data_IF_655585643974
#
_entry.id   IF_655585643974
#
_cell.length_a   1.000
_cell.length_b   1.000
_cell.length_c   1.000
_cell.angle_alpha   90.00
_cell.angle_beta   90.00
_cell.angle_gamma   90.00
#
_symmetry.space_group_name_H-M   'P 1'
#
loop_
_entity.id
_entity.type
_entity.pdbx_description
1 polymer ?
#
# COMPACT_ATOMS: atom_id res chain seq x y z
N UNK A 1 8.09 16.61 -12.53
CA UNK A 1 6.95 17.58 -13.33
C UNK A 1 5.89 17.22 -13.14
N UNK A 2 4.62 17.93 -12.90
CA UNK A 2 3.62 17.40 -12.69
C UNK A 2 2.40 16.63 -12.89
N UNK A 3 2.42 15.99 -13.01
CA UNK A 3 1.12 14.70 -13.74
C UNK A 3 0.51 14.98 -12.75
N UNK A 4 -0.22 15.64 -12.31
CA UNK A 4 -1.64 15.46 -12.12
C UNK A 4 -2.27 16.89 -11.73
N UNK A 5 -2.34 17.94 -12.88
CA UNK A 5 -3.60 19.17 -13.60
C UNK A 5 -4.67 18.17 -13.59
N UNK A 6 -5.73 18.77 -12.26
CA UNK A 6 -7.13 19.33 -12.45
C UNK A 6 -8.08 18.09 -13.26
N UNK A 7 -8.54 17.40 -12.28
CA UNK A 7 -9.74 17.13 -12.60
C UNK A 7 -10.50 17.00 -10.70
N UNK A 8 -10.83 18.24 -10.13
CA UNK A 8 -11.64 18.09 -9.23
C UNK A 8 -13.25 17.80 -9.63
N UNK A 9 -14.03 18.08 -9.07
CA UNK A 9 -15.47 17.25 -8.92
C UNK A 9 -15.71 16.04 -8.20
N UNK A 10 -16.26 15.30 -7.25
CA UNK A 10 -17.43 15.88 -6.81
C UNK A 10 -17.21 15.96 -5.46
N UNK A 11 -17.77 16.77 -4.60
CA UNK A 11 -18.35 16.81 -3.47
C UNK A 11 -19.32 15.75 -3.25
N UNK A 12 -18.53 14.65 -2.53
CA UNK A 12 -19.36 13.85 -1.49
C UNK A 12 -21.00 14.58 -1.21
N UNK A 13 -21.91 14.16 -1.15
CA UNK A 13 -23.28 14.45 -0.74
C UNK A 13 -23.11 14.43 0.77
N UNK A 14 -23.30 15.65 1.61
CA UNK A 14 -23.18 15.10 3.15
C UNK A 14 -24.03 14.19 3.35
N UNK A 15 -23.03 13.58 4.34
CA UNK A 15 -23.80 11.93 5.08
C UNK A 15 -25.47 12.07 5.52
N UNK A 16 -26.17 11.46 5.13
CA UNK A 16 -27.48 11.90 5.87
C UNK A 16 -27.11 11.41 7.51
N UNK A 17 -28.30 11.55 8.34
CA UNK A 17 -28.23 12.12 9.89
C UNK A 17 -28.14 9.81 9.97
N UNK A 18 -28.90 9.47 9.53
CA UNK A 18 -28.96 7.78 9.59
C UNK A 18 -27.76 7.23 8.73
N UNK A 19 -27.07 7.62 8.00
CA UNK A 19 -25.49 7.18 7.60
C UNK A 19 -24.88 7.49 8.76
N UNK A 20 -24.42 8.44 9.78
CA UNK A 20 -23.74 8.76 10.78
C UNK A 20 -24.05 8.05 11.88
N UNK A 21 -25.19 7.82 11.82
CA UNK A 21 -25.62 6.82 13.14
C UNK A 21 -25.26 5.65 12.44
N UNK A 22 -25.44 5.02 11.43
CA UNK A 22 -25.23 3.30 11.13
C UNK A 22 -23.63 3.41 11.15
N UNK A 23 -22.68 4.86 10.38
CA UNK A 23 -21.55 4.57 10.68
C UNK A 23 -20.70 4.82 12.08
N UNK A 24 -21.74 5.04 13.29
CA UNK A 24 -21.17 4.99 14.27
C UNK A 24 -21.62 3.67 15.49
N UNK A 25 -22.64 3.49 15.11
CA UNK A 25 -22.81 2.19 15.43
C UNK A 25 -21.77 1.28 14.94
N UNK A 26 -21.90 0.96 13.40
CA UNK A 26 -21.16 0.04 12.95
C UNK A 26 -19.36 0.67 13.24
N UNK A 27 -19.06 1.87 14.22
CA UNK A 27 -17.82 1.98 14.26
C UNK A 27 -17.74 1.47 15.74
N UNK A 28 -18.91 1.44 16.62
CA UNK A 28 -18.66 1.19 18.02
C UNK A 28 -19.30 -0.35 18.45
N UNK A 29 -19.92 -1.02 17.20
CA UNK A 29 -20.11 -1.96 17.32
C UNK A 29 -19.44 -3.26 16.76
N UNK A 30 -18.49 -2.57 15.79
CA UNK A 30 -17.19 -3.48 15.18
C UNK A 30 -16.59 -4.18 15.66
N UNK A 31 -15.90 -5.17 16.22
CA UNK A 31 -14.62 -6.10 16.86
C UNK A 31 -13.69 -5.08 15.98
N UNK A 32 -12.24 -4.85 16.33
CA UNK A 32 -11.19 -4.31 15.73
C UNK A 32 -10.64 -5.82 15.04
N UNK A 33 -10.63 -5.94 13.83
CA UNK A 33 -10.01 -7.00 13.17
C UNK A 33 -8.53 -6.70 13.43
N UNK A 34 -8.03 -8.13 13.98
CA UNK A 34 -6.38 -8.49 14.13
C UNK A 34 -6.02 -8.83 13.16
N UNK A 35 -4.85 -8.70 12.62
CA UNK A 35 -4.30 -9.70 11.60
C UNK A 35 -3.79 -10.61 12.43
N UNK A 36 -3.93 -12.20 11.80
CA UNK A 36 -3.32 -13.69 12.45
C UNK A 36 -1.91 -13.53 12.44
N UNK A 37 -1.50 -12.99 11.31
CA UNK A 37 0.00 -13.41 11.26
C UNK A 37 0.91 -12.54 12.01
N UNK A 38 0.22 -11.59 12.83
CA UNK A 38 1.07 -10.52 13.41
C UNK A 38 0.90 -10.07 15.08
N UNK A 39 1.66 -9.80 15.78
CA UNK A 39 0.80 -10.15 17.35
C UNK A 39 1.06 -8.61 17.32
N UNK A 40 -0.28 -8.45 17.60
CA UNK A 40 -1.20 -7.16 17.04
C UNK A 40 -2.78 -7.06 18.21
N UNK A 41 -3.01 -7.87 19.27
CA UNK A 41 -3.85 -7.78 20.55
C UNK A 41 -4.35 -6.49 20.82
N UNK A 42 -5.53 -6.51 20.67
CA UNK A 42 -6.34 -5.50 21.42
C UNK A 42 -6.02 -5.15 22.79
N UNK A 43 -5.21 -3.73 22.35
CA UNK A 43 -4.69 -3.19 24.02
C UNK A 43 -6.24 -3.26 25.08
N UNK A 44 -6.55 -3.58 26.29
CA UNK A 44 -7.45 -3.60 26.98
C UNK A 44 -7.19 -2.45 27.87
N UNK A 45 -6.09 -1.74 27.88
CA UNK A 45 -5.73 -0.42 28.74
C UNK A 45 -4.64 0.37 27.69
N UNK A 46 -5.08 1.69 28.07
CA UNK A 46 -4.26 2.70 27.15
C UNK A 46 -3.83 3.78 28.10
N UNK A 47 -2.51 4.41 28.41
CA UNK A 47 -2.01 4.93 29.24
C UNK A 47 -1.09 6.35 28.15
N UNK A 48 -2.18 6.99 28.31
CA UNK A 48 -2.14 8.34 27.67
C UNK A 48 -0.45 9.32 27.67
N UNK A 49 -0.15 8.94 28.94
CA UNK A 49 0.93 9.44 29.70
C UNK A 49 2.59 8.67 28.97
N UNK A 50 2.09 7.58 28.69
CA UNK A 50 3.49 6.40 29.00
C UNK A 50 3.33 5.80 27.29
N UNK A 51 2.21 5.23 26.38
CA UNK A 51 2.10 4.68 25.29
C UNK A 51 2.29 5.75 24.22
N UNK A 52 2.95 4.90 23.64
CA UNK A 52 3.17 5.65 21.96
C UNK A 52 2.01 5.30 21.30
N UNK A 53 1.50 6.30 20.62
CA UNK A 53 0.84 6.19 19.61
C UNK A 53 1.20 6.59 18.16
N UNK A 54 1.14 5.62 17.21
CA UNK A 54 1.11 5.75 15.83
C UNK A 54 0.21 6.00 15.20
N UNK A 55 -0.23 7.35 14.56
CA UNK A 55 -1.17 7.75 13.40
C UNK A 55 -0.62 7.39 11.98
N UNK A 56 -1.55 7.22 10.85
CA UNK A 56 -0.99 7.16 9.67
C UNK A 56 -1.86 8.94 9.21
N UNK A 57 -1.02 9.31 7.91
CA UNK A 57 -1.30 10.40 7.37
C UNK A 57 -2.58 11.21 7.56
N UNK A 58 -3.48 9.93 7.16
CA UNK A 58 -5.33 10.35 6.96
C UNK A 58 -5.87 10.79 8.33
N UNK A 59 -4.93 11.19 9.08
CA UNK A 59 -5.61 11.29 10.87
C UNK A 59 -5.44 12.37 11.21
N UNK A 60 -6.29 13.30 11.36
CA UNK A 60 -6.42 14.21 12.10
C UNK A 60 -5.88 14.96 13.54
N UNK A 61 -4.86 15.43 13.74
CA UNK A 61 -4.59 16.07 15.30
C UNK A 61 -4.29 14.66 16.01
N UNK A 62 -4.65 14.65 17.75
CA UNK A 62 -4.22 13.65 18.37
C UNK A 62 -5.43 13.01 19.03
N UNK A 63 -6.32 11.99 17.99
CA UNK A 63 -7.76 11.78 18.90
C UNK A 63 -7.96 11.20 20.05
N UNK A 64 -6.60 10.64 20.46
CA UNK A 64 -6.78 9.59 21.67
C UNK A 64 -5.55 10.18 22.61
N UNK A 65 -5.37 11.39 22.54
CA UNK A 65 -4.89 12.87 23.58
C UNK A 65 -3.64 11.93 24.33
N UNK A 66 -2.75 11.33 23.86
CA UNK A 66 -1.75 10.53 24.14
C UNK A 66 -0.36 12.11 23.79
N UNK A 67 0.47 11.78 24.76
CA UNK A 67 1.72 12.59 24.64
C UNK A 67 2.31 12.24 23.86
N UNK A 68 3.22 10.79 23.95
CA UNK A 68 3.89 10.29 23.09
C UNK A 68 3.19 10.09 21.42
N UNK A 69 3.57 10.61 20.61
CA UNK A 69 2.69 10.67 19.11
C UNK A 69 3.82 10.32 18.10
N UNK A 70 3.60 9.55 16.92
CA UNK A 70 4.34 9.43 15.74
C UNK A 70 3.48 9.64 14.71
N UNK A 71 3.71 9.89 13.82
CA UNK A 71 3.19 9.88 12.40
C UNK A 71 3.93 9.32 11.40
N UNK A 72 3.17 8.51 10.84
CA UNK A 72 4.03 7.89 9.16
C UNK A 72 3.04 8.10 7.86
N UNK A 73 3.89 9.02 7.74
CA UNK A 73 3.20 9.56 6.18
C UNK A 73 3.39 8.98 4.73
N UNK A 74 2.36 7.97 4.35
CA UNK A 74 2.69 7.73 3.04
C UNK A 74 2.55 8.69 1.78
N UNK A 75 1.79 9.85 2.27
CA UNK A 75 1.86 10.77 1.09
C UNK A 75 2.29 12.23 1.96
N UNK A 76 2.73 13.44 0.57
CA UNK A 76 2.61 14.64 1.50
C UNK A 76 1.24 15.24 2.19
N UNK A 77 2.02 15.57 3.64
CA UNK A 77 1.13 16.13 4.97
C UNK A 77 -0.18 17.22 4.02
N UNK A 78 -1.92 16.54 4.27
CA UNK A 78 -2.49 17.44 4.24
C UNK A 78 -3.58 16.88 2.46
N UNK A 79 -2.82 15.64 2.25
CA UNK A 79 -3.04 15.23 0.55
C UNK A 79 -4.47 14.79 0.95
N UNK A 80 -4.90 14.02 1.96
CA UNK A 80 -5.71 13.13 2.28
C UNK A 80 -7.20 13.56 3.11
N UNK A 81 -6.42 14.71 4.00
CA UNK A 81 -7.52 15.40 4.83
C UNK A 81 -7.59 17.01 4.25
N UNK A 82 -8.12 17.10 3.21
CA UNK A 82 -8.14 18.14 2.43
C UNK A 82 -7.37 19.90 2.26
N UNK A 83 -6.14 19.28 2.21
CA UNK A 83 -5.05 20.47 2.67
C UNK A 83 -5.00 20.73 4.11
N UNK A 84 -5.59 20.20 4.93
CA UNK A 84 -5.25 20.66 6.65
C UNK A 84 -4.40 19.30 6.67
N UNK A 85 -2.90 20.22 7.12
CA UNK A 85 -2.41 19.15 8.38
C UNK A 85 -2.12 19.66 9.29
N UNK A 86 -2.08 19.24 10.53
CA UNK A 86 -1.80 19.85 11.88
C UNK A 86 -0.58 18.76 11.86
N UNK A 87 0.19 19.92 12.68
CA UNK A 87 1.69 19.40 13.16
C UNK A 87 1.35 19.15 14.69
N UNK A 88 1.11 18.24 15.34
CA UNK A 88 1.83 18.53 17.21
C UNK A 88 3.21 19.02 17.80
N UNK A 89 3.02 19.78 18.76
CA UNK A 89 4.34 19.71 19.15
C UNK A 89 4.31 18.08 19.90
N UNK A 90 6.22 17.97 20.34
CA UNK A 90 6.83 16.92 20.55
C UNK A 90 6.89 15.85 20.11
N UNK A 91 5.67 16.06 18.50
CA UNK A 91 5.61 14.76 17.51
C UNK A 91 6.66 14.39 17.17
N UNK A 92 6.59 12.52 16.89
CA UNK A 92 7.79 12.47 15.79
C UNK A 92 7.44 11.80 14.07
N UNK A 93 8.37 12.27 13.33
CA UNK A 93 7.56 11.71 11.68
C UNK A 93 8.33 11.07 10.78
N UNK A 94 7.55 9.58 10.62
CA UNK A 94 8.24 9.50 9.72
C UNK A 94 7.85 9.06 8.35
N UNK A 95 8.48 9.31 7.33
CA UNK A 95 8.20 9.19 5.56
C UNK A 95 7.85 7.56 5.16
N UNK A 96 7.33 7.14 4.76
CA UNK A 96 7.61 5.78 4.20
C UNK A 96 8.50 5.81 2.58
N UNK A 97 8.73 6.74 1.96
CA UNK A 97 9.34 6.96 0.79
C UNK A 97 9.72 8.26 0.52
N UNK A 98 10.90 8.78 0.30
CA UNK A 98 11.46 9.67 -0.41
C UNK A 98 10.82 10.47 -1.50
N UNK A 99 10.55 9.46 -2.33
CA UNK A 99 9.87 10.09 -3.82
C UNK A 99 8.57 10.21 -3.48
N UNK A 100 7.59 9.64 -2.22
CA UNK A 100 6.46 9.71 -2.71
C UNK A 100 5.94 11.28 -1.06
N UNK A 101 7.13 10.87 -0.10
CA UNK A 101 6.68 11.88 0.49
C UNK A 101 8.24 13.11 0.55
N UNK A 102 7.68 14.30 -0.07
CA UNK A 102 9.13 14.85 0.52
C UNK A 102 9.16 15.69 1.34
N UNK A 103 10.30 16.14 2.36
CA UNK A 103 10.09 17.06 3.09
C UNK A 103 9.50 18.15 3.23
N UNK A 104 9.31 18.14 4.56
CA UNK A 104 7.92 19.30 4.91
C UNK A 104 8.90 20.06 6.34
N UNK A 105 8.80 21.33 6.35
CA UNK A 105 8.65 21.95 8.09
C UNK A 105 7.70 21.53 8.38
N UNK A 106 8.12 21.27 10.02
CA UNK A 106 7.46 21.08 11.27
C UNK A 106 8.29 21.74 12.20
N UNK A 107 7.89 22.28 12.76
CA UNK A 107 8.46 24.05 13.75
C UNK A 107 8.93 23.28 15.14
N UNK A 108 7.89 22.74 15.55
CA UNK A 108 7.15 21.98 16.77
C UNK A 108 7.84 20.79 16.71
N UNK A 109 7.82 19.82 15.78
CA UNK A 109 7.91 18.47 15.80
C UNK A 109 9.27 17.99 14.87
N UNK A 110 9.53 16.69 14.95
CA UNK A 110 10.84 16.65 14.58
C UNK A 110 10.93 15.46 13.45
N UNK A 111 11.28 15.80 12.31
CA UNK A 111 11.08 14.85 11.03
C UNK A 111 12.38 14.22 11.06
N UNK A 112 12.21 13.11 11.25
CA UNK A 112 13.37 11.95 11.57
C UNK A 112 13.64 11.80 9.44
N UNK A 113 15.28 11.43 10.06
CA UNK A 113 16.05 11.10 8.46
C UNK A 113 15.99 9.74 8.37
N UNK A 114 15.39 8.70 8.94
CA UNK A 114 15.23 7.11 8.97
C UNK A 114 13.71 7.48 7.97
N UNK A 115 14.07 6.80 7.00
CA UNK A 115 12.57 5.70 5.91
C UNK A 115 11.96 5.06 6.33
N UNK A 116 10.93 4.84 6.56
CA UNK A 116 9.69 3.90 7.36
C UNK A 116 9.45 3.12 6.28
N UNK A 117 10.34 2.61 5.19
CA UNK A 117 10.07 1.77 4.69
C UNK A 117 9.57 0.30 4.34
N UNK A 118 8.40 -0.49 4.66
CA UNK A 118 7.54 -1.65 5.88
C UNK A 118 7.34 -2.24 4.35
N UNK A 119 7.79 -3.43 4.04
CA UNK A 119 7.66 -4.69 2.70
C UNK A 119 6.79 -5.73 3.85
N UNK A 120 6.02 -5.99 3.56
CA UNK A 120 5.24 -7.50 4.04
C UNK A 120 4.19 -7.70 2.51
N UNK A 121 5.03 -8.84 2.63
CA UNK A 121 4.28 -10.02 1.36
C UNK A 121 3.62 -11.36 2.39
N UNK A 122 2.60 -11.32 1.96
CA UNK A 122 1.44 -12.90 2.55
C UNK A 122 2.27 -13.85 2.20
N UNK A 123 2.49 -15.03 3.41
CA UNK A 123 3.04 -15.79 3.33
C UNK A 123 2.34 -17.19 2.22
N UNK A 124 0.44 -17.01 2.36
CA UNK A 124 0.28 -17.71 1.16
C UNK A 124 0.77 -17.36 -0.44
N UNK A 125 1.69 -16.40 -0.75
CA UNK A 125 1.96 -16.22 -1.88
C UNK A 125 3.08 -16.79 -2.24
N UNK A 126 3.35 -17.88 -2.60
CA UNK A 126 4.42 -18.60 -3.46
C UNK A 126 4.23 -19.76 -4.62
N UNK A 127 5.03 -19.88 -5.83
CA UNK A 127 5.10 -20.50 -6.26
C UNK A 127 5.19 -22.02 -6.45
N UNK A 128 4.13 -22.37 -6.28
CA UNK A 128 4.21 -24.20 -6.08
C UNK A 128 4.57 -24.80 -7.43
N UNK A 129 5.01 -24.52 -8.01
CA UNK A 129 5.54 -24.89 -10.04
C UNK A 129 4.57 -25.93 -10.11
N UNK A 130 3.65 -25.64 -10.49
CA UNK A 130 1.91 -26.02 -11.05
C UNK A 130 2.37 -25.79 -12.73
N UNK A 131 2.53 -27.03 -13.77
CA UNK A 131 3.12 -26.91 -14.72
C UNK A 131 1.66 -27.37 -15.72
N UNK A 132 0.41 -27.48 -14.91
CA UNK A 132 -0.83 -27.18 -15.92
C UNK A 132 -1.65 -26.07 -15.76
N UNK A 133 -1.06 -25.01 -14.84
CA UNK A 133 -1.46 -23.61 -15.17
C UNK A 133 -2.02 -23.41 -16.52
N UNK A 134 -2.94 -22.86 -16.29
CA UNK A 134 -3.68 -22.23 -17.45
C UNK A 134 -5.12 -20.89 -17.08
N UNK A 135 -5.27 -20.54 -18.24
CA UNK A 135 -6.18 -19.14 -18.10
C UNK A 135 -5.87 -17.75 -17.52
N UNK A 136 -6.48 -17.00 -17.20
CA UNK A 136 -6.66 -15.42 -16.90
C UNK A 136 -7.25 -15.42 -15.49
N UNK A 137 -6.36 -14.61 -14.45
CA UNK A 137 -6.96 -13.58 -13.39
C UNK A 137 -7.37 -12.21 -13.73
N UNK A 138 -7.82 -11.44 -12.99
CA UNK A 138 -7.71 -9.88 -13.35
C UNK A 138 -8.39 -9.12 -11.98
N UNK A 139 -7.98 -7.76 -12.01
CA UNK A 139 -8.25 -7.05 -11.17
C UNK A 139 -8.41 -5.29 -11.44
N UNK A 140 -9.52 -5.18 -10.80
CA UNK A 140 -9.86 -3.67 -11.72
C UNK A 140 -9.42 -2.20 -10.69
N UNK A 141 -9.95 -2.62 -9.36
CA UNK A 141 -9.41 -1.75 -8.31
C UNK A 141 -9.16 -0.10 -8.66
N UNK A 142 -8.65 0.50 -8.75
CA UNK A 142 -7.84 1.56 -9.03
C UNK A 142 -8.03 2.10 -10.47
N UNK A 143 -8.52 0.99 -11.65
CA UNK A 143 -8.50 1.30 -12.87
C UNK A 143 -10.29 1.36 -12.91
N UNK A 144 -10.83 1.87 -12.18
CA UNK A 144 -12.00 2.06 -12.48
C UNK A 144 -12.67 3.00 -13.92
N UNK A 145 -13.59 2.96 -14.35
CA UNK A 145 -13.66 3.38 -15.80
C UNK A 145 -12.52 3.47 -16.66
N UNK A 146 -11.99 1.99 -16.90
CA UNK A 146 -10.97 1.75 -18.16
C UNK A 146 -12.07 0.65 -18.47
N UNK A 147 -11.17 -0.03 -19.86
CA UNK A 147 -12.62 -1.08 -21.09
C UNK A 147 -11.93 -1.94 -20.42
N UNK A 148 -12.89 -2.85 -20.17
CA UNK A 148 -12.14 -4.05 -19.78
C UNK A 148 -12.29 -5.04 -20.86
N UNK A 149 -11.35 -5.00 -21.50
CA UNK A 149 -11.28 -5.45 -23.12
C UNK A 149 -10.16 -6.39 -23.38
N UNK A 150 -9.28 -6.54 -22.35
CA UNK A 150 -7.82 -6.81 -22.21
C UNK A 150 -7.51 -8.54 -21.33
N UNK A 151 -8.56 -9.15 -21.16
CA UNK A 151 -8.58 -10.54 -21.11
C UNK A 151 -10.06 -11.20 -21.43
N UNK A 152 -9.81 -12.47 -21.52
CA UNK A 152 -10.57 -13.43 -21.94
C UNK A 152 -11.91 -13.36 -21.08
N UNK A 153 -13.60 -13.72 -21.03
CA UNK A 153 -14.47 -13.43 -20.71
C UNK A 153 -14.64 -13.96 -19.60
N UNK A 154 -13.84 -15.80 -19.17
CA UNK A 154 -13.93 -16.70 -18.52
C UNK A 154 -12.87 -16.46 -17.03
N UNK A 155 -12.44 -15.44 -17.56
CA UNK A 155 -10.90 -14.71 -16.67
C UNK A 155 -11.37 -14.59 -15.29
N UNK A 156 -11.05 -15.19 -13.80
CA UNK A 156 -11.10 -14.80 -12.93
C UNK A 156 -11.41 -13.24 -12.34
N UNK A 157 -12.12 -12.88 -11.60
CA UNK A 157 -12.12 -11.80 -11.12
C UNK A 157 -11.34 -11.91 -9.23
N UNK A 158 -10.25 -10.78 -9.46
CA UNK A 158 -9.45 -11.03 -7.61
C UNK A 158 -10.08 -9.98 -6.82
N UNK A 159 -10.91 -8.88 -7.44
CA UNK A 159 -11.40 -7.98 -6.71
C UNK A 159 -12.31 -8.46 -5.65
N UNK A 160 -11.92 -8.16 -4.25
CA UNK A 160 -12.77 -8.67 -3.11
C UNK A 160 -12.69 -9.86 -2.22
N UNK A 161 -11.65 -10.60 -3.23
CA UNK A 161 -11.13 -12.33 -2.52
C UNK A 161 -10.47 -11.61 -1.18
N UNK A 162 -9.87 -12.98 -0.70
CA UNK A 162 -8.90 -12.98 0.54
C UNK A 162 -7.56 -13.37 -0.15
N UNK A 163 -6.73 -13.74 0.94
CA UNK A 163 -5.19 -13.56 0.25
C UNK A 163 -5.00 -15.18 -0.17
N UNK A 164 -5.82 -15.46 0.90
CA UNK A 164 -5.46 -17.33 0.35
C UNK A 164 -6.20 -17.79 -0.85
N UNK A 165 -7.56 -17.52 -1.15
CA UNK A 165 -8.11 -17.41 -2.33
C UNK A 165 -7.54 -17.01 -3.38
N UNK A 166 -6.71 -15.61 -3.51
CA UNK A 166 -5.83 -15.07 -4.40
C UNK A 166 -4.62 -16.18 -4.57
N UNK A 167 -4.26 -16.64 -3.85
CA UNK A 167 -2.98 -17.48 -3.94
C UNK A 167 -3.29 -18.65 -4.28
N UNK A 168 -4.42 -19.44 -4.18
CA UNK A 168 -4.89 -20.71 -4.97
C UNK A 168 -4.96 -20.13 -6.28
N UNK A 169 -6.24 -19.03 -6.60
CA UNK A 169 -6.21 -18.55 -8.17
C UNK A 169 -4.61 -18.33 -8.81
N UNK A 170 -3.65 -17.52 -8.25
CA UNK A 170 -2.78 -17.56 -9.12
C UNK A 170 -1.28 -18.69 -9.21
N UNK A 171 -2.06 -19.65 -7.89
CA UNK A 171 -0.84 -21.10 -8.48
C UNK A 171 -1.68 -21.61 -9.99
N UNK A 172 -2.58 -21.74 -10.14
CA UNK A 172 -3.47 -22.33 -11.51
C UNK A 172 -3.70 -21.33 -12.34
N UNK A 173 -3.51 -20.25 -12.64
CA UNK A 173 -3.44 -19.24 -13.83
C UNK A 173 -2.16 -19.06 -14.58
N UNK A 174 -2.11 -18.64 -15.59
CA UNK A 174 -1.04 -18.44 -16.30
C UNK A 174 -1.19 -17.06 -16.47
N UNK A 175 -2.03 -16.21 -16.50
CA UNK A 175 -1.78 -14.69 -16.65
C UNK A 175 -2.73 -13.96 -15.63
N UNK A 176 -2.07 -12.72 -15.40
CA UNK A 176 -2.68 -11.83 -13.94
C UNK A 176 -3.09 -10.28 -15.09
N UNK A 177 -4.08 -10.05 -14.94
CA UNK A 177 -4.18 -9.01 -16.05
C UNK A 177 -4.65 -7.71 -14.55
N UNK A 178 -4.09 -6.70 -14.47
CA UNK A 178 -4.28 -5.67 -13.92
C UNK A 178 -4.55 -4.22 -14.33
N UNK A 179 -5.68 -4.01 -14.76
CA UNK A 179 -6.16 -2.13 -15.13
C UNK A 179 -6.10 -1.68 -13.62
N UNK A 180 -5.48 -1.78 -12.67
CA UNK A 180 -4.75 -0.72 -11.36
C UNK A 180 -2.99 -0.94 -12.12
N UNK A 181 -2.70 0.25 -12.47
CA UNK A 181 -1.38 0.30 -12.87
C UNK A 181 -0.35 0.21 -11.41
N UNK A 182 -0.74 0.85 -10.71
CA UNK A 182 -0.37 0.89 -9.52
C UNK A 182 -0.68 -0.56 -8.10
N UNK A 183 -0.46 -1.64 -8.17
CA UNK A 183 -0.80 -2.88 -7.84
C UNK A 183 0.04 -3.44 -7.24
N UNK A 184 0.03 -4.46 -5.66
CA UNK A 184 0.64 -5.16 -5.27
C UNK A 184 0.66 -6.81 -5.86
N UNK A 185 -0.45 -6.50 -6.15
CA UNK A 185 -1.44 -7.84 -6.71
C UNK A 185 -0.15 -8.31 -8.04
N UNK A 186 0.18 -7.34 -8.48
CA UNK A 186 1.24 -7.43 -9.51
C UNK A 186 2.44 -8.28 -9.58
N UNK A 187 3.19 -7.76 -7.98
CA UNK A 187 4.28 -8.46 -7.64
C UNK A 187 3.75 -9.70 -6.78
N UNK A 188 2.80 -10.08 -6.16
CA UNK A 188 2.11 -10.99 -5.61
C UNK A 188 1.97 -12.56 -6.86
N UNK A 189 1.28 -11.84 -8.02
CA UNK A 189 1.47 -12.43 -9.13
C UNK A 189 2.69 -12.99 -9.78
N UNK A 190 3.32 -11.97 -9.94
CA UNK A 190 5.13 -12.70 -10.53
C UNK A 190 5.78 -13.60 -9.05
N UNK A 191 5.36 -13.47 -7.75
CA UNK A 191 5.75 -14.36 -7.13
C UNK A 191 5.38 -15.74 -6.77
N UNK A 192 3.72 -15.63 -7.40
CA UNK A 192 3.23 -17.02 -7.70
C UNK A 192 3.43 -17.75 -9.44
N UNK A 193 4.82 -17.14 -9.55
CA UNK A 193 4.94 -17.28 -11.04
C UNK A 193 4.59 -17.05 -12.27
N UNK A 194 3.12 -16.22 -11.73
CA UNK A 194 2.09 -15.93 -12.87
C UNK A 194 2.71 -14.56 -13.80
N UNK A 195 2.37 -14.86 -15.09
CA UNK A 195 2.71 -14.03 -16.28
C UNK A 195 1.84 -12.74 -15.54
N UNK A 196 2.40 -11.62 -14.84
CA UNK A 196 1.55 -10.80 -14.52
C UNK A 196 1.62 -9.28 -15.49
N UNK A 197 0.72 -8.77 -16.25
CA UNK A 197 0.26 -7.55 -17.27
C UNK A 197 -0.65 -6.84 -16.63
N UNK A 198 0.35 -5.36 -16.64
CA UNK A 198 -0.34 -4.27 -16.21
C UNK A 198 -1.29 -3.74 -17.62
N UNK A 199 -2.74 -2.98 -17.90
CA UNK A 199 -2.71 -2.54 -18.51
C UNK A 199 -1.98 -1.34 -18.68
N UNK A 200 -1.60 -0.79 -19.80
CA UNK A 200 -1.20 1.02 -20.50
C UNK A 200 -2.29 1.67 -19.49
N UNK A 201 -1.87 3.00 -19.54
CA UNK A 201 -2.79 3.96 -19.48
C UNK A 201 -2.21 5.17 -20.86
N UNK A 202 -3.74 5.73 -21.33
CA UNK A 202 -2.93 6.57 -22.98
C UNK A 202 -2.04 7.34 -23.03
N UNK A 203 -1.36 7.31 -23.63
CA UNK A 203 -0.09 8.25 -23.60
C UNK A 203 0.92 8.15 -22.66
N UNK A 204 0.81 7.25 -21.78
CA UNK A 204 2.08 6.95 -20.99
C UNK A 204 2.79 5.83 -21.88
N UNK A 205 4.28 6.02 -21.46
CA UNK A 205 5.24 5.12 -22.05
C UNK A 205 5.50 4.37 -20.87
N UNK A 206 5.99 2.91 -20.72
CA UNK A 206 6.89 2.42 -19.89
C UNK A 206 7.18 3.04 -18.85
N UNK A 207 8.47 3.43 -19.03
CA UNK A 207 9.52 4.82 -18.81
C UNK A 207 8.72 5.47 -18.03
N UNK A 208 7.41 6.32 -18.22
CA UNK A 208 6.83 7.25 -17.53
C UNK A 208 5.80 6.71 -16.65
N UNK A 209 5.31 5.70 -16.80
CA UNK A 209 4.58 5.10 -15.69
C UNK A 209 5.23 4.30 -14.37
N UNK A 210 6.90 3.78 -14.09
CA UNK A 210 7.60 3.99 -13.40
C UNK A 210 9.08 4.30 -13.77
N UNK A 211 9.66 5.48 -13.61
CA UNK A 211 10.50 5.84 -13.66
C UNK A 211 11.95 5.03 -13.12
N UNK A 212 11.88 4.75 -11.91
CA UNK A 212 12.47 3.58 -11.13
C UNK A 212 12.33 2.08 -12.00
N UNK A 213 13.32 1.16 -12.45
CA UNK A 213 12.84 0.29 -13.34
C UNK A 213 12.99 -0.45 -12.03
N UNK A 214 13.51 -0.62 -10.83
CA UNK A 214 13.05 -1.83 -9.70
C UNK A 214 11.68 -2.20 -9.59
N UNK A 215 10.78 -0.92 -9.91
CA UNK A 215 9.29 -1.34 -10.43
C UNK A 215 8.93 -1.62 -11.03
N UNK A 216 9.88 -2.18 -12.45
CA UNK A 216 9.46 -2.71 -13.44
C UNK A 216 9.62 -4.06 -13.55
N UNK A 217 10.31 -4.46 -12.92
CA UNK A 217 11.17 -5.70 -12.89
C UNK A 217 9.63 -6.96 -12.81
N UNK A 218 9.81 -7.68 -13.64
CA UNK A 218 8.74 -8.72 -13.36
C UNK A 218 7.63 -8.32 -14.32
N UNK A 219 7.53 -7.61 -14.58
CA UNK A 219 5.99 -6.86 -14.32
C UNK A 219 5.73 -6.32 -15.94
N UNK A 220 4.83 -6.84 -16.95
CA UNK A 220 4.86 -6.59 -18.33
C UNK A 220 4.06 -4.95 -18.51
N UNK A 221 3.96 -4.17 -19.09
CA UNK A 221 3.48 -2.66 -19.49
C UNK A 221 2.76 -3.06 -20.66
N UNK A 222 1.45 -3.75 -20.63
CA UNK A 222 0.79 -4.35 -21.83
C UNK A 222 1.08 -5.49 -22.17
N UNK A 223 0.72 -6.33 -23.10
CA UNK A 223 0.72 -7.85 -23.72
C UNK A 223 2.34 -7.67 -24.33
N UNK A 224 2.70 -6.72 -24.81
CA UNK A 224 4.09 -6.76 -25.87
C UNK A 224 5.33 -6.37 -25.42
N UNK A 225 5.08 -6.06 -24.11
CA UNK A 225 6.31 -6.03 -22.77
C UNK A 225 6.52 -7.44 -22.04
N UNK A 226 5.97 -8.42 -22.36
CA UNK A 226 5.50 -9.71 -21.77
C UNK A 226 7.27 -10.49 -21.63
N UNK A 227 7.66 -10.33 -22.78
CA UNK A 227 9.23 -11.12 -23.23
C UNK A 227 10.60 -10.45 -21.92
N UNK A 228 10.14 -9.20 -22.10
CA UNK A 228 11.29 -8.41 -20.73
C UNK A 228 10.44 -8.70 -19.84
N UNK A 229 9.13 -8.80 -18.97
CA UNK A 229 8.88 -8.83 -18.06
C UNK A 229 9.77 -10.31 -17.31
N UNK A 230 9.30 -11.39 -18.14
CA UNK A 230 9.70 -12.64 -17.76
C UNK A 230 11.32 -12.60 -17.65
N UNK A 231 11.74 -11.79 -18.42
CA UNK A 231 13.68 -12.23 -18.26
C UNK A 231 14.15 -11.79 -17.14
N UNK A 232 13.22 -10.48 -16.31
CA UNK A 232 13.93 -9.77 -15.52
C UNK A 232 12.80 -10.15 -14.06
N UNK A 233 11.89 -11.79 -14.05
CA UNK A 233 11.68 -11.82 -12.78
C UNK A 233 12.87 -12.48 -12.24
N UNK A 234 13.54 -12.80 -11.87
CA UNK A 234 14.47 -13.48 -11.21
C UNK A 234 15.31 -12.22 -10.32
N UNK A 235 15.67 -10.85 -11.06
CA UNK A 235 16.17 -10.01 -10.98
C UNK A 235 15.17 -9.00 -9.78
N UNK A 236 13.64 -9.10 -10.08
CA UNK A 236 12.21 -8.88 -8.95
C UNK A 236 12.33 -9.87 -7.67
N UNK A 237 12.69 -11.23 -7.87
CA UNK A 237 12.66 -11.57 -6.34
C UNK A 237 13.90 -11.47 -5.97
N UNK A 238 15.42 -11.50 -6.33
CA UNK A 238 16.09 -10.91 -5.56
C UNK A 238 16.28 -9.85 -4.92
N UNK A 239 15.90 -8.23 -5.77
CA UNK A 239 14.89 -7.42 -4.96
C UNK A 239 14.09 -7.49 -3.41
N UNK A 240 13.34 -8.66 -3.69
CA UNK A 240 11.70 -8.74 -2.84
C UNK A 240 12.88 -9.07 -1.84
N UNK A 241 13.72 -9.53 -1.51
CA UNK A 241 14.74 -10.39 -0.64
C UNK A 241 15.33 -9.38 -0.02
N UNK A 242 16.20 -8.25 -0.71
CA UNK A 242 17.21 -7.08 0.06
C UNK A 242 16.26 -6.34 0.66
N UNK A 243 14.68 -5.75 -0.09
CA UNK A 243 14.08 -4.92 0.90
C UNK A 243 13.39 -5.50 1.54
N UNK A 244 13.10 -6.78 2.05
CA UNK A 244 12.43 -7.70 3.21
C UNK A 244 13.58 -7.13 4.60
N UNK A 245 15.00 -7.38 3.90
CA UNK A 245 15.97 -7.18 5.13
C UNK A 245 15.96 -5.88 5.21
N UNK A 246 16.29 -4.64 4.49
CA UNK A 246 16.09 -3.41 4.38
C UNK A 246 14.70 -2.67 5.55
N UNK A 247 13.33 -3.35 5.25
CA UNK A 247 12.14 -3.61 5.71
C UNK A 247 12.73 -3.59 7.45
N UNK A 248 13.20 -4.81 7.90
CA UNK A 248 13.61 -5.13 8.94
C UNK A 248 14.10 -4.17 9.81
N UNK A 249 15.44 -4.10 9.25
CA UNK A 249 16.29 -2.76 9.35
C UNK A 249 15.91 -1.47 9.71
N UNK A 250 15.05 -1.16 8.72
CA UNK A 250 13.92 0.33 9.03
C UNK A 250 13.34 0.18 10.37
N UNK A 251 12.18 -0.96 10.61
CA UNK A 251 11.87 -1.29 11.85
C UNK A 251 12.45 -1.10 13.02
N UNK A 252 13.96 -1.70 12.97
CA UNK A 252 14.85 -1.25 14.41
C UNK A 252 15.10 0.04 14.36
N UNK A 253 15.66 0.53 13.05
CA UNK A 253 15.89 1.82 13.94
C UNK A 253 14.93 2.89 14.05
N UNK A 254 13.85 2.49 13.77
CA UNK A 254 12.43 3.66 14.17
C UNK A 254 12.12 3.26 14.99
N UNK A 255 12.13 1.71 15.94
CA UNK A 255 11.96 1.53 17.42
C UNK A 255 13.08 1.85 18.48
N UNK A 256 14.03 2.13 17.39
CA UNK A 256 15.40 2.95 18.56
C UNK A 256 14.90 4.17 18.53
N UNK A 257 14.87 4.99 17.50
CA UNK A 257 14.58 6.80 17.38
C UNK A 257 13.50 6.93 18.19
N UNK A 258 11.92 6.10 18.49
CA UNK A 258 10.90 6.72 18.80
C UNK A 258 11.49 6.61 20.88
N UNK A 259 12.35 5.41 20.79
CA UNK A 259 12.67 5.05 22.38
C UNK A 259 13.56 6.38 22.73
N UNK A 260 14.34 6.96 22.00
CA UNK A 260 14.95 8.36 21.80
C UNK A 260 14.73 9.59 22.23
N UNK A 261 13.97 9.68 21.29
CA UNK A 261 12.80 10.66 21.35
C UNK A 261 11.96 10.93 22.63
N UNK A 262 10.92 9.59 22.98
CA UNK A 262 10.31 9.83 23.72
C UNK A 262 10.51 9.76 25.02
N UNK A 263 12.05 8.54 25.59
CA UNK A 263 12.23 8.61 26.81
C UNK A 263 13.60 9.95 27.39
N UNK A 264 12.78 10.79 28.05
CA UNK A 264 13.38 11.78 28.86
C UNK A 264 12.35 12.17 30.03
#
# INVERSE_FOLDING_TARGET
MPLFKDRMISFKKPKTFLTLINDARRYYFSKFKTNGDFNTPIADVFDKDNDVVIYPDNILGNPLGAKNIVRWYLHTPGRFTHNLATFGKNELYFKFDDGLVRDFDAPDAKLSKTILNILHIPACYKNVNNKDRAGYAYSVRKGIGKKLDSHPSDAICIDGLDHDEIAEIFNNVEFFVSYDVYSAYSTFAVISGVKSIVIPERNVSRNQWYPDIDNQLGIAYGFNDLDRAMLTVPNKLKLLEKKEEASRNNVKKFISEVQEHFVV
#
